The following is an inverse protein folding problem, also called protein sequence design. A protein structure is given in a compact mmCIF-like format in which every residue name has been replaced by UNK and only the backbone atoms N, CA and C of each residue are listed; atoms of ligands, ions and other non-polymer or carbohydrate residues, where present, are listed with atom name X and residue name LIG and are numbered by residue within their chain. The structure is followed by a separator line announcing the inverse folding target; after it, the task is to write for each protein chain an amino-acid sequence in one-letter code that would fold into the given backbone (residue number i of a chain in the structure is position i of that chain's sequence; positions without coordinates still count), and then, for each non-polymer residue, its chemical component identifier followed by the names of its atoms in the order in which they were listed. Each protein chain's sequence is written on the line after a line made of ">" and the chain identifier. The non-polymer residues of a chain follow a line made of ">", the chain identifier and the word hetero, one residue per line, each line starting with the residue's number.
data_IF_968697517431
#
_entry.id   IF_968697517431
#
_cell.length_a   1.000
_cell.length_b   1.000
_cell.length_c   1.000
_cell.angle_alpha   90.00
_cell.angle_beta   90.00
_cell.angle_gamma   90.00
#
_symmetry.space_group_name_H-M   'P 1'
#
loop_
_entity.id
_entity.type
_entity.pdbx_description
1 polymer ?
#
# COMPACT_ATOMS: atom_id res chain seq x y z
N UNK A 1 8.90 22.43 9.23
CA UNK A 1 8.24 21.92 10.81
C UNK A 1 8.26 20.31 11.07
N UNK A 2 9.09 19.44 10.43
CA UNK A 2 9.42 17.95 10.73
C UNK A 2 10.34 17.49 11.28
N UNK A 3 11.54 18.75 11.23
CA UNK A 3 12.86 18.08 11.95
C UNK A 3 12.51 18.42 13.38
N UNK A 4 11.82 18.86 13.57
CA UNK A 4 11.41 18.03 15.30
C UNK A 4 10.86 16.56 15.97
N UNK A 5 10.17 16.04 15.06
CA UNK A 5 9.85 14.44 14.67
C UNK A 5 11.10 13.34 14.53
N UNK A 6 12.34 13.95 15.13
CA UNK A 6 12.85 12.83 14.70
C UNK A 6 13.04 11.69 15.65
N UNK A 7 12.39 12.34 17.28
CA UNK A 7 11.79 11.07 18.33
C UNK A 7 11.04 10.56 18.07
N UNK A 8 10.12 10.84 17.34
CA UNK A 8 8.57 10.54 17.51
C UNK A 8 8.58 8.89 16.95
N UNK A 9 8.25 8.22 17.93
CA UNK A 9 8.06 6.78 17.70
C UNK A 9 6.22 6.05 17.44
N UNK A 10 5.60 6.99 17.60
CA UNK A 10 3.92 6.45 17.45
C UNK A 10 3.27 7.53 17.09
N UNK A 11 2.88 8.08 16.08
CA UNK A 11 1.98 8.84 15.23
C UNK A 11 0.30 8.41 15.19
N UNK A 12 -0.61 8.17 16.43
CA UNK A 12 -1.61 8.04 15.58
C UNK A 12 -2.67 9.48 15.43
N UNK A 13 -3.46 9.70 14.40
CA UNK A 13 -4.50 10.64 13.95
C UNK A 13 -5.75 10.75 13.98
N UNK A 14 -6.55 10.76 14.73
CA UNK A 14 -7.86 9.80 14.88
C UNK A 14 -9.01 10.97 14.68
N UNK A 15 -10.50 10.48 14.03
CA UNK A 15 -11.54 11.38 14.16
C UNK A 15 -10.94 12.85 13.61
N UNK A 16 -10.09 13.41 13.01
CA UNK A 16 -9.78 14.89 12.35
C UNK A 16 -10.66 15.04 11.36
N UNK A 17 -11.29 16.49 11.48
CA UNK A 17 -12.09 16.32 10.31
C UNK A 17 -11.94 17.69 9.53
N UNK A 18 -10.66 18.26 9.95
CA UNK A 18 -10.21 19.13 9.24
C UNK A 18 -8.99 18.72 8.73
N UNK A 19 -8.24 17.80 8.99
CA UNK A 19 -7.03 16.96 7.78
C UNK A 19 -7.51 16.78 7.00
N UNK A 20 -6.98 17.65 5.85
CA UNK A 20 -6.74 16.83 4.15
C UNK A 20 -5.04 16.30 3.60
N UNK A 21 -4.07 16.69 4.19
CA UNK A 21 -2.80 16.12 4.23
C UNK A 21 -1.91 16.32 5.67
N UNK A 22 -1.68 15.07 6.15
CA UNK A 22 -0.93 15.27 7.22
C UNK A 22 0.60 15.99 7.25
N UNK A 23 0.79 16.07 6.38
CA UNK A 23 2.31 16.90 5.88
C UNK A 23 1.83 18.10 4.76
N UNK A 24 1.42 18.84 5.29
CA UNK A 24 1.00 19.84 4.27
C UNK A 24 2.49 20.70 3.47
N UNK A 25 2.17 20.97 1.95
CA UNK A 25 3.01 22.14 1.73
C UNK A 25 3.72 23.51 2.60
N UNK A 26 4.73 23.96 3.22
CA UNK A 26 4.43 25.07 3.26
C UNK A 26 5.29 25.37 2.57
N UNK A 27 4.89 27.27 2.21
CA UNK A 27 5.22 27.90 1.03
C UNK A 27 6.42 28.34 1.60
N UNK A 28 7.57 27.19 0.77
CA UNK A 28 9.35 27.52 0.93
C UNK A 28 9.23 28.57 -0.06
N UNK A 29 9.54 29.65 -0.03
CA UNK A 29 9.80 30.57 -1.28
C UNK A 29 10.64 29.44 -2.31
N UNK A 30 10.32 29.25 -3.35
CA UNK A 30 11.22 29.20 -4.49
C UNK A 30 12.32 29.47 -5.15
N UNK A 31 13.28 28.96 -4.35
CA UNK A 31 15.27 29.32 -4.30
C UNK A 31 15.56 28.23 -5.24
N UNK A 32 15.62 27.74 -6.30
CA UNK A 32 16.85 27.20 -6.67
C UNK A 32 16.54 25.72 -6.58
N UNK A 33 16.18 24.63 -7.60
CA UNK A 33 16.74 23.32 -7.69
C UNK A 33 15.25 22.67 -7.63
N UNK A 34 15.17 21.51 -8.72
CA UNK A 34 14.43 20.69 -8.74
C UNK A 34 14.32 19.64 -7.40
N UNK A 35 14.46 19.30 -6.46
CA UNK A 35 14.40 18.63 -5.41
C UNK A 35 13.65 18.60 -5.15
N UNK A 36 12.85 16.92 -5.54
CA UNK A 36 11.99 16.41 -4.00
C UNK A 36 12.32 16.75 -2.76
N UNK A 37 11.25 17.45 -2.30
CA UNK A 37 11.89 17.58 -0.47
C UNK A 37 11.60 16.05 0.54
N UNK A 38 12.98 15.37 0.84
CA UNK A 38 12.67 14.31 1.14
C UNK A 38 12.31 14.67 2.94
N UNK A 39 11.20 13.63 3.73
CA UNK A 39 10.49 13.54 4.84
C UNK A 39 11.48 12.74 5.02
N UNK A 40 11.64 12.87 6.64
CA UNK A 40 12.02 11.30 7.54
C UNK A 40 11.84 11.17 8.72
N UNK A 41 11.27 10.27 9.31
CA UNK A 41 11.20 9.38 9.99
C UNK A 41 11.49 8.62 10.95
N UNK A 42 12.79 9.11 11.39
CA UNK A 42 13.65 7.48 11.68
C UNK A 42 13.17 6.69 12.57
N UNK A 43 12.39 7.24 13.47
CA UNK A 43 12.17 6.42 14.32
C UNK A 43 11.07 6.03 15.11
N UNK A 44 9.82 6.17 13.83
CA UNK A 44 8.52 5.72 13.71
C UNK A 44 8.40 4.83 13.60
N UNK A 45 7.99 4.32 14.33
CA UNK A 45 7.64 2.35 14.43
C UNK A 45 6.37 1.96 14.50
N UNK A 46 5.06 3.04 14.77
CA UNK A 46 3.83 2.98 14.54
C UNK A 46 3.19 3.83 13.89
N UNK A 47 2.26 4.13 12.73
CA UNK A 47 1.63 5.42 12.25
C UNK A 47 -0.12 4.20 12.30
N UNK A 48 -0.91 5.09 12.78
CA UNK A 48 -2.16 5.23 12.51
C UNK A 48 -2.81 5.84 12.33
N UNK A 49 -3.95 5.81 11.19
CA UNK A 49 -4.75 7.10 10.62
C UNK A 49 -6.18 6.47 10.52
N UNK A 50 -7.32 7.40 11.68
CA UNK A 50 -8.49 6.62 11.62
C UNK A 50 -9.64 7.86 11.43
N UNK A 51 -10.65 7.41 10.97
CA UNK A 51 -11.84 8.40 10.76
C UNK A 51 -11.41 9.61 10.09
N UNK A 52 -10.59 9.89 9.17
CA UNK A 52 -9.91 10.82 8.82
C UNK A 52 -11.07 11.16 7.70
N UNK A 53 -11.92 11.85 7.11
CA UNK A 53 -12.94 12.11 6.71
C UNK A 53 -12.88 13.13 5.16
N UNK A 54 -11.70 13.73 5.26
CA UNK A 54 -11.40 14.68 4.42
C UNK A 54 -10.03 14.70 3.94
N UNK A 55 -9.28 13.37 4.74
CA UNK A 55 -7.43 13.24 4.65
C UNK A 55 -7.47 12.91 2.93
N UNK A 56 -6.63 13.73 2.19
CA UNK A 56 -6.56 13.44 0.81
C UNK A 56 -5.40 12.60 0.41
N UNK A 57 -3.63 12.28 1.18
CA UNK A 57 -2.96 11.89 1.44
C UNK A 57 -2.19 12.33 2.76
N UNK A 58 -1.51 11.74 2.57
CA UNK A 58 -0.10 11.57 3.74
C UNK A 58 0.51 13.26 3.18
N UNK A 59 0.89 12.96 2.12
CA UNK A 59 1.49 14.67 2.00
C UNK A 59 1.81 14.31 0.46
N UNK A 60 1.72 15.74 -0.06
CA UNK A 60 2.17 15.99 -1.68
C UNK A 60 2.76 14.72 -2.38
N UNK A 61 2.40 15.06 -3.79
CA UNK A 61 3.87 14.56 -4.64
C UNK A 61 5.17 15.05 -4.65
N UNK A 62 5.31 16.55 -4.35
CA UNK A 62 6.81 17.01 -4.32
C UNK A 62 7.47 16.25 -2.78
N UNK A 63 7.25 15.93 -2.36
CA UNK A 63 7.66 14.85 -1.14
C UNK A 63 8.26 13.47 -1.34
N UNK A 64 8.75 13.15 -0.96
CA UNK A 64 9.41 11.86 -0.93
C UNK A 64 9.53 11.24 0.43
N UNK A 65 8.85 10.46 1.55
CA UNK A 65 8.76 10.06 2.58
C UNK A 65 9.29 8.40 2.92
N UNK A 66 10.16 8.36 3.76
CA UNK A 66 11.05 8.00 4.33
C UNK A 66 10.45 7.18 5.65
N UNK A 67 10.51 5.92 6.06
CA UNK A 67 10.08 5.54 7.52
C UNK A 67 11.09 4.31 7.96
N UNK A 68 12.45 4.39 8.22
CA UNK A 68 13.07 3.26 7.77
C UNK A 68 13.14 2.18 9.47
N UNK A 69 12.10 2.85 9.93
CA UNK A 69 11.97 1.79 10.97
C UNK A 69 10.21 1.34 11.81
N UNK A 70 9.62 2.24 10.88
CA UNK A 70 8.26 1.43 10.70
C UNK A 70 7.66 -0.10 10.81
N UNK A 71 7.16 -0.30 11.87
CA UNK A 71 6.34 -1.54 11.55
C UNK A 71 5.23 -1.88 11.41
N UNK A 72 4.30 -0.84 11.88
CA UNK A 72 2.70 -0.87 11.96
C UNK A 72 2.31 -0.20 10.83
N UNK A 73 1.30 -0.06 10.58
CA UNK A 73 0.43 0.95 9.62
C UNK A 73 -0.97 0.50 9.77
N UNK A 74 -1.80 1.86 10.17
CA UNK A 74 -3.17 1.18 9.92
C UNK A 74 -3.65 2.66 9.75
N UNK A 75 -4.87 2.14 8.66
CA UNK A 75 -5.56 3.14 7.48
C UNK A 75 -6.84 2.77 7.45
N UNK A 76 -8.05 3.27 8.65
CA UNK A 76 -8.90 2.82 8.84
C UNK A 76 -9.92 4.42 8.44
N UNK A 77 -11.14 4.15 7.89
CA UNK A 77 -12.19 4.90 7.98
C UNK A 77 -11.78 6.05 7.07
N UNK A 78 -10.84 6.54 6.34
CA UNK A 78 -10.37 7.52 5.35
C UNK A 78 -11.19 7.61 3.92
N UNK A 79 -12.12 7.65 3.92
CA UNK A 79 -12.81 7.38 2.21
C UNK A 79 -12.24 8.50 1.26
N UNK A 80 -11.65 9.62 1.60
CA UNK A 80 -11.34 10.49 0.63
C UNK A 80 -9.83 10.38 0.14
N UNK A 81 -9.42 9.14 0.95
CA UNK A 81 -7.31 9.11 0.90
C UNK A 81 -7.65 8.42 -1.02
N UNK A 82 -6.68 9.23 -1.82
CA UNK A 82 -6.12 9.34 -3.02
C UNK A 82 -5.15 8.31 -2.87
N UNK A 83 -4.49 8.20 -2.35
CA UNK A 83 -3.06 7.86 -2.30
C UNK A 83 -2.10 8.21 -0.86
N UNK A 84 -1.32 7.43 -0.68
CA UNK A 84 -0.81 7.87 0.75
C UNK A 84 0.43 8.80 0.40
N UNK A 85 1.35 8.81 -0.95
CA UNK A 85 1.47 10.65 -1.35
C UNK A 85 0.90 10.53 -2.39
N UNK A 86 -0.15 12.15 -2.38
CA UNK A 86 -1.42 12.54 -3.27
C UNK A 86 -0.36 13.10 -4.48
N UNK A 87 -0.88 12.57 -5.79
CA UNK A 87 -0.77 13.29 -6.58
C UNK A 87 -1.92 13.89 -7.13
N UNK A 88 -1.43 15.52 -7.60
CA UNK A 88 -2.60 16.52 -8.14
C UNK A 88 -2.60 16.31 -9.66
N UNK A 89 -1.44 15.70 -10.15
CA UNK A 89 -1.30 16.28 -11.59
C UNK A 89 -1.75 15.01 -12.46
N UNK A 90 -2.07 13.68 -12.01
CA UNK A 90 -2.35 12.55 -12.84
C UNK A 90 -3.53 12.84 -13.55
N UNK A 91 -3.63 13.66 -14.72
CA UNK A 91 -4.56 13.34 -15.61
C UNK A 91 -4.49 11.99 -16.64
N UNK A 92 -3.74 11.28 -15.81
CA UNK A 92 -4.19 9.46 -16.12
C UNK A 92 -5.39 9.46 -15.18
N UNK A 93 -6.15 8.84 -16.70
CA UNK A 93 -7.61 8.61 -15.88
C UNK A 93 -8.35 8.25 -14.79
N UNK A 94 -9.01 8.79 -14.20
CA UNK A 94 -9.81 8.77 -12.90
C UNK A 94 -10.05 7.54 -12.45
N UNK A 95 -9.27 6.21 -13.08
CA UNK A 95 -9.61 4.94 -12.96
C UNK A 95 -8.22 4.47 -12.47
N UNK A 96 -7.30 4.87 -12.10
CA UNK A 96 -6.29 4.26 -10.90
C UNK A 96 -5.82 4.76 -9.96
N UNK A 97 -6.75 4.86 -8.90
CA UNK A 97 -6.28 5.31 -7.60
C UNK A 97 -5.71 4.11 -6.50
N UNK A 98 -4.29 4.24 -6.62
CA UNK A 98 -3.16 3.51 -5.92
C UNK A 98 -2.65 4.12 -4.74
N UNK A 99 -2.62 3.20 -3.70
CA UNK A 99 -2.69 3.60 -2.43
C UNK A 99 -0.73 4.35 -2.05
N UNK A 100 0.00 3.21 -2.57
CA UNK A 100 1.71 3.43 -2.27
C UNK A 100 2.20 3.26 -3.55
N UNK A 101 3.02 4.12 -4.03
CA UNK A 101 3.79 4.09 -4.66
C UNK A 101 5.15 4.13 -4.65
N UNK A 102 6.57 4.24 -5.56
CA UNK A 102 7.45 4.75 -5.36
C UNK A 102 8.55 6.15 -4.71
N UNK A 103 7.27 6.72 -4.07
CA UNK A 103 7.99 7.89 -3.33
C UNK A 103 7.51 8.06 -2.08
N UNK A 104 7.05 6.61 -1.40
CA UNK A 104 7.46 6.38 -0.38
C UNK A 104 8.04 4.92 0.22
N UNK A 105 9.00 4.83 1.24
CA UNK A 105 9.85 3.86 1.83
C UNK A 105 9.25 3.36 3.20
N UNK A 106 9.56 1.85 3.17
CA UNK A 106 8.86 1.24 4.58
C UNK A 106 9.78 0.05 4.43
N UNK A 107 11.35 0.08 4.62
CA UNK A 107 11.94 -0.99 4.76
C UNK A 107 11.65 -2.23 5.56
N UNK A 108 11.52 -1.71 6.99
CA UNK A 108 11.55 -2.63 8.14
C UNK A 108 9.96 -2.91 8.58
N UNK A 109 9.04 -2.85 7.50
CA UNK A 109 7.52 -2.72 7.42
C UNK A 109 6.63 -4.09 7.99
N UNK A 110 6.26 -4.73 8.79
CA UNK A 110 5.98 -6.41 9.36
C UNK A 110 4.16 -6.42 8.98
N UNK A 111 3.63 -5.53 9.45
CA UNK A 111 1.93 -4.82 9.24
C UNK A 111 1.57 -4.17 8.96
N UNK A 112 0.64 -3.96 7.92
CA UNK A 112 -0.17 -3.48 7.29
C UNK A 112 -1.87 -3.83 7.63
N UNK A 113 -3.07 -3.41 7.87
CA UNK A 113 -4.30 -2.76 8.29
C UNK A 113 -5.10 -1.83 6.94
N UNK A 114 -5.63 -2.36 6.53
CA UNK A 114 -6.77 -1.12 5.63
C UNK A 114 -7.78 -1.51 5.69
N UNK A 115 -8.81 -0.21 6.07
CA UNK A 115 -10.25 -0.11 6.18
C UNK A 115 -11.05 0.49 5.65
N UNK A 116 -12.15 0.41 5.00
CA UNK A 116 -12.84 1.41 5.04
C UNK A 116 -12.50 2.44 3.86
N UNK A 117 -11.60 2.60 2.92
CA UNK A 117 -10.94 3.02 1.75
C UNK A 117 -11.83 2.95 0.87
N UNK A 118 -12.78 3.74 0.00
CA UNK A 118 -13.80 4.11 -0.90
C UNK A 118 -12.80 4.26 -1.85
N UNK A 119 -12.16 4.75 -2.60
CA UNK A 119 -11.73 5.21 -3.32
C UNK A 119 -10.21 4.44 -3.92
N UNK A 120 -9.68 3.50 -3.02
CA UNK A 120 -8.88 2.74 -3.51
C UNK A 120 -8.64 1.29 -4.54
N UNK A 121 -8.83 1.66 -5.46
CA UNK A 121 -8.91 0.19 -6.67
C UNK A 121 -7.80 -0.69 -6.80
N UNK A 122 -6.49 -0.05 -6.30
CA UNK A 122 -4.94 -1.04 -6.31
C UNK A 122 -4.26 0.08 -4.76
N UNK A 123 -3.67 -1.16 -4.37
CA UNK A 123 -3.03 -0.94 -2.87
C UNK A 123 -1.65 -1.00 -3.47
N UNK A 124 -0.88 -1.21 -4.65
CA UNK A 124 0.28 -1.16 -4.60
C UNK A 124 0.48 -0.53 -6.45
N UNK A 125 1.54 0.39 -6.62
CA UNK A 125 2.04 0.67 -8.19
C UNK A 125 2.83 -0.27 -8.32
N UNK A 126 2.98 -0.67 -9.54
CA UNK A 126 3.62 -1.50 -10.66
C UNK A 126 5.27 -1.13 -10.05
N UNK A 127 5.45 0.04 -9.96
CA UNK A 127 6.64 -0.05 -9.18
C UNK A 127 6.74 0.78 -7.63
N UNK A 128 7.46 -0.23 -6.84
CA UNK A 128 7.50 0.45 -5.71
C UNK A 128 8.76 0.41 -5.19
N UNK A 129 9.14 1.40 -4.37
CA UNK A 129 10.45 1.59 -3.71
C UNK A 129 10.99 0.25 -3.26
N UNK A 130 12.54 0.33 -4.07
CA UNK A 130 13.32 -1.25 -4.00
C UNK A 130 13.61 -2.09 -3.14
N UNK A 131 13.52 -0.95 -2.12
CA UNK A 131 13.93 -1.44 -0.36
C UNK A 131 12.71 -1.97 0.68
N UNK A 132 11.18 -1.66 0.26
CA UNK A 132 10.08 -1.44 0.83
C UNK A 132 9.31 -2.85 0.92
N UNK A 133 8.79 -3.03 1.81
CA UNK A 133 7.80 -4.39 2.10
C UNK A 133 8.58 -5.64 1.72
N UNK A 134 9.73 -6.06 1.92
CA UNK A 134 9.86 -6.85 1.52
C UNK A 134 10.01 -7.96 2.99
N UNK A 135 9.63 -7.45 3.82
CA UNK A 135 9.71 -7.92 5.20
C UNK A 135 8.36 -8.22 5.58
N UNK A 136 7.53 -7.84 4.86
CA UNK A 136 5.89 -7.99 5.36
C UNK A 136 5.12 -9.07 5.43
N UNK A 137 4.70 -8.82 6.65
CA UNK A 137 4.62 -10.67 7.38
C UNK A 137 3.01 -10.51 7.69
N UNK A 138 2.18 -9.63 7.75
CA UNK A 138 0.94 -9.77 7.79
C UNK A 138 0.18 -8.39 6.78
N UNK A 139 -0.95 -8.59 6.33
CA UNK A 139 -1.47 -7.60 5.36
C UNK A 139 -3.10 -8.32 5.73
N UNK A 140 -4.04 -7.42 6.13
CA UNK A 140 -5.49 -7.39 6.30
C UNK A 140 -5.98 -6.16 5.90
N UNK A 141 -6.51 -6.33 4.94
CA UNK A 141 -7.90 -5.09 4.20
C UNK A 141 -9.43 -6.02 4.49
N UNK A 142 -9.92 -4.99 4.97
CA UNK A 142 -11.89 -5.11 5.73
C UNK A 142 -12.30 -3.93 4.51
N UNK A 143 -13.86 -4.41 3.97
CA UNK A 143 -14.36 -3.32 3.49
C UNK A 143 -13.91 -2.10 2.40
N UNK A 144 -13.08 -2.58 1.45
CA UNK A 144 -12.53 -1.78 0.41
C UNK A 144 -12.91 -2.10 -1.02
N UNK A 145 -14.63 -1.48 -1.08
CA UNK A 145 -15.46 -1.86 -1.65
C UNK A 145 -15.20 -1.79 -3.60
N UNK A 146 -14.53 -0.94 -4.25
CA UNK A 146 -13.80 -0.41 -5.03
C UNK A 146 -12.23 -1.57 -4.92
N UNK A 147 -11.76 -2.26 -4.56
CA UNK A 147 -10.25 -2.71 -4.42
C UNK A 147 -10.87 -3.95 -5.67
N UNK A 148 -9.84 -3.99 -6.87
CA UNK A 148 -9.99 -5.30 -7.99
C UNK A 148 -9.42 -6.26 -7.35
N UNK A 149 -8.22 -5.94 -6.71
CA UNK A 149 -6.59 -6.86 -6.94
C UNK A 149 -6.02 -6.66 -5.80
N UNK A 150 -5.79 -7.65 -4.87
CA UNK A 150 -4.23 -7.57 -4.41
C UNK A 150 -2.66 -7.51 -4.36
N UNK A 151 -2.67 -8.27 -5.64
CA UNK A 151 -1.48 -8.57 -5.48
C UNK A 151 -1.05 -8.79 -7.46
N UNK A 152 -0.28 -7.55 -8.18
CA UNK A 152 0.25 -7.63 -9.15
C UNK A 152 1.20 -8.54 -9.42
N UNK A 153 1.24 -9.13 -10.43
CA UNK A 153 2.31 -10.09 -10.18
C UNK A 153 4.20 -9.92 -10.37
N UNK A 154 4.46 -8.69 -10.74
CA UNK A 154 5.70 -8.16 -10.66
C UNK A 154 5.79 -8.00 -9.29
N UNK A 155 5.33 -7.86 -8.14
CA UNK A 155 5.27 -7.44 -7.06
C UNK A 155 5.38 -9.30 -5.93
N UNK A 156 5.01 -10.11 -6.54
CA UNK A 156 5.19 -11.10 -5.88
C UNK A 156 6.36 -11.60 -5.23
N UNK A 157 7.60 -11.29 -5.99
CA UNK A 157 9.11 -11.50 -5.54
C UNK A 157 9.36 -10.57 -3.76
N UNK A 158 8.56 -9.38 -4.45
CA UNK A 158 8.71 -8.54 -3.03
C UNK A 158 8.04 -9.08 -1.71
N UNK A 159 6.56 -9.68 -1.83
CA UNK A 159 5.60 -10.29 -0.40
C UNK A 159 6.69 -11.38 0.40
N UNK A 160 7.47 -12.06 -0.19
CA UNK A 160 8.14 -13.37 -0.52
C UNK A 160 7.82 -13.92 1.03
N UNK A 161 7.84 -12.85 2.16
CA UNK A 161 7.52 -13.16 3.79
C UNK A 161 6.17 -13.10 4.21
N UNK A 162 5.73 -13.01 3.39
CA UNK A 162 3.92 -12.47 3.73
C UNK A 162 3.56 -13.90 4.20
N UNK A 163 3.21 -13.78 5.92
CA UNK A 163 2.83 -15.52 6.99
C UNK A 163 1.34 -15.50 6.97
N UNK A 164 1.11 -14.16 6.55
CA UNK A 164 -0.60 -13.97 6.65
C UNK A 164 -1.65 -13.11 6.17
N UNK A 165 -2.16 -12.94 5.67
CA UNK A 165 -3.55 -12.35 4.61
C UNK A 165 -5.08 -12.65 4.91
N UNK A 166 -5.43 -11.55 5.50
CA UNK A 166 -6.59 -11.58 5.84
C UNK A 166 -7.47 -10.25 4.91
N UNK A 167 -8.70 -10.76 4.33
CA UNK A 167 -9.54 -9.93 3.12
C UNK A 167 -11.00 -10.45 3.69
N UNK A 168 -11.52 -9.18 3.99
CA UNK A 168 -13.16 -9.51 4.95
C UNK A 168 -13.80 -8.08 3.94
N UNK A 169 -14.93 -8.54 3.57
CA UNK A 169 -15.95 -7.73 3.04
C UNK A 169 -15.41 -6.68 1.79
N UNK A 170 -14.26 -7.26 0.93
CA UNK A 170 -14.09 -6.05 0.17
C UNK A 170 -15.06 -7.10 -1.43
N UNK A 171 -16.48 -6.44 -1.83
CA UNK A 171 -17.16 -6.87 -2.77
C UNK A 171 -16.88 -6.83 -4.23
N UNK A 172 -16.03 -5.84 -4.44
CA UNK A 172 -15.58 -5.82 -6.04
C UNK A 172 -14.24 -6.72 -6.00
N UNK A 173 -13.80 -7.43 -5.34
CA UNK A 173 -12.18 -7.97 -4.96
C UNK A 173 -12.68 -9.27 -6.45
N UNK A 174 -11.87 -9.19 -7.36
CA UNK A 174 -12.29 -10.78 -8.58
C UNK A 174 -10.73 -11.23 -7.97
N UNK A 175 -9.41 -10.70 -8.05
CA UNK A 175 -8.37 -11.37 -7.85
C UNK A 175 -7.72 -11.43 -7.14
N UNK A 176 -7.02 -12.39 -6.01
CA UNK A 176 -6.04 -12.12 -4.94
C UNK A 176 -5.08 -11.89 -5.56
N UNK A 177 -4.33 -12.82 -6.40
CA UNK A 177 -3.27 -12.72 -7.25
C UNK A 177 -3.47 -12.45 -8.86
N UNK A 178 -3.04 -11.27 -9.31
CA UNK A 178 -3.50 -10.84 -10.71
C UNK A 178 -2.01 -11.52 -11.64
N UNK A 179 -2.19 -12.63 -12.26
CA UNK A 179 -1.06 -13.39 -13.04
C UNK A 179 -1.00 -13.07 -14.34
N UNK A 180 -1.72 -12.11 -15.09
CA UNK A 180 -2.43 -11.80 -15.98
C UNK A 180 -2.16 -10.63 -16.44
N UNK A 181 -1.09 -9.76 -17.66
CA UNK A 181 -1.33 -8.64 -18.12
C UNK A 181 -1.23 -8.74 -19.47
N UNK A 182 -2.35 -8.45 -20.47
CA UNK A 182 -2.54 -8.39 -21.53
C UNK A 182 -1.80 -8.04 -22.50
N UNK A 183 -0.83 -8.48 -23.32
CA UNK A 183 -0.11 -8.65 -24.28
C UNK A 183 1.34 -8.06 -24.07
N UNK A 184 1.32 -8.99 -22.49
CA UNK A 184 3.00 -9.50 -22.06
C UNK A 184 2.80 -11.10 -22.27
N UNK A 185 3.98 -11.84 -23.00
CA UNK A 185 4.20 -13.25 -22.98
C UNK A 185 4.83 -12.71 -21.74
N UNK A 186 4.68 -13.16 -20.97
CA UNK A 186 6.35 -13.48 -20.18
C UNK A 186 6.80 -14.53 -20.44
N UNK A 187 7.91 -14.75 -20.51
CA UNK A 187 8.13 -15.91 -21.03
C UNK A 187 9.35 -16.55 -19.62
N UNK A 188 9.46 -15.49 -18.32
CA UNK A 188 10.24 -15.83 -17.10
C UNK A 188 9.50 -16.97 -15.77
N UNK A 189 10.30 -18.06 -15.94
CA UNK A 189 9.41 -18.96 -14.86
C UNK A 189 10.07 -18.54 -13.58
N UNK A 190 9.04 -17.84 -13.09
CA UNK A 190 9.02 -17.68 -11.50
C UNK A 190 8.75 -19.00 -10.45
N UNK A 191 10.09 -19.81 -9.97
CA UNK A 191 9.55 -20.38 -8.79
C UNK A 191 9.32 -19.48 -7.78
N UNK A 192 8.41 -18.97 -7.40
CA UNK A 192 7.96 -17.80 -5.77
C UNK A 192 7.67 -18.97 -4.74
N UNK A 193 8.74 -18.92 -3.35
CA UNK A 193 8.77 -19.79 -2.57
C UNK A 193 7.94 -19.05 -1.45
N UNK A 194 6.84 -18.78 -1.47
CA UNK A 194 5.98 -18.01 -0.57
C UNK A 194 6.13 -18.28 1.03
N UNK A 195 6.15 -17.20 1.79
CA UNK A 195 6.22 -18.09 3.14
C UNK A 195 4.85 -18.28 3.91
N UNK A 196 3.69 -17.89 3.04
CA UNK A 196 2.41 -17.35 3.44
C UNK A 196 1.87 -19.36 4.07
N UNK A 197 0.80 -18.64 5.47
CA UNK A 197 0.76 -19.64 6.34
C UNK A 197 -0.94 -19.70 6.60
N UNK A 198 -1.43 -18.45 6.48
CA UNK A 198 -2.42 -18.24 6.82
C UNK A 198 -3.32 -17.39 5.79
N UNK A 199 -4.56 -17.80 5.36
CA UNK A 199 -5.42 -17.35 4.23
C UNK A 199 -6.78 -17.22 4.46
N UNK A 200 -7.52 -15.85 5.44
CA UNK A 200 -8.56 -15.79 5.89
C UNK A 200 -9.53 -14.57 4.86
N UNK A 201 -10.06 -15.57 3.86
CA UNK A 201 -11.15 -14.98 3.07
C UNK A 201 -12.72 -14.81 3.24
N UNK A 202 -13.25 -14.25 3.74
CA UNK A 202 -14.71 -13.95 4.31
C UNK A 202 -15.12 -12.85 3.43
N UNK A 203 -16.77 -13.09 3.00
CA UNK A 203 -17.17 -12.22 2.20
C UNK A 203 -17.03 -11.84 1.04
N UNK A 204 -16.62 -12.52 -0.14
CA UNK A 204 -15.82 -11.75 -1.12
C UNK A 204 -16.95 -12.13 -2.47
N UNK A 205 -17.85 -11.80 -2.63
CA UNK A 205 -18.84 -12.17 -3.61
C UNK A 205 -18.43 -12.27 -5.40
N UNK A 206 -17.51 -11.14 -5.22
CA UNK A 206 -17.16 -10.89 -6.88
C UNK A 206 -15.90 -11.78 -7.04
N UNK A 207 -14.86 -12.52 -6.02
CA UNK A 207 -13.64 -13.35 -5.88
C UNK A 207 -14.45 -14.53 -6.92
N UNK A 208 -13.74 -14.35 -8.10
CA UNK A 208 -13.25 -15.81 -8.99
C UNK A 208 -12.27 -16.56 -9.27
N UNK A 209 -11.22 -16.27 -8.98
CA UNK A 209 -9.74 -16.67 -8.29
C UNK A 209 -8.99 -16.16 -7.04
N UNK A 210 -8.28 -17.01 -6.07
CA UNK A 210 -7.33 -16.50 -5.19
C UNK A 210 -5.99 -16.61 -6.09
N UNK A 211 -5.87 -17.87 -7.11
CA UNK A 211 -4.49 -17.97 -8.05
C UNK A 211 -5.48 -18.64 -9.21
N UNK A 212 -4.57 -18.34 -10.92
CA UNK A 212 -4.49 -18.43 -11.80
C UNK A 212 -3.88 -19.75 -12.01
N UNK A 213 -3.64 -20.69 -12.60
CA UNK A 213 -3.04 -21.91 -13.14
C UNK A 213 -1.85 -21.28 -13.91
N UNK A 214 -0.78 -21.18 -13.66
CA UNK A 214 0.35 -20.69 -14.84
C UNK A 214 0.61 -21.80 -15.54
N UNK A 215 0.55 -21.29 -16.83
CA UNK A 215 1.29 -22.60 -18.07
C UNK A 215 2.64 -23.20 -17.56
N UNK A 216 3.01 -22.46 -16.84
CA UNK A 216 4.62 -22.58 -17.25
C UNK A 216 5.94 -21.98 -15.74
N UNK A 217 4.96 -22.34 -14.71
CA UNK A 217 5.87 -21.99 -13.12
C UNK A 217 4.65 -22.05 -12.04
N UNK A 218 5.19 -22.44 -10.90
CA UNK A 218 4.85 -23.56 -9.92
C UNK A 218 4.74 -22.07 -8.75
N UNK A 219 4.08 -21.28 -8.17
CA UNK A 219 4.08 -20.68 -6.70
C UNK A 219 3.66 -21.76 -6.19
N UNK A 220 4.70 -22.18 -5.02
CA UNK A 220 4.57 -23.46 -4.13
C UNK A 220 4.09 -22.23 -2.53
N UNK A 221 2.90 -22.97 -2.03
CA UNK A 221 2.49 -22.67 -1.03
C UNK A 221 2.69 -23.68 0.03
N UNK A 222 3.92 -24.23 0.43
CA UNK A 222 4.44 -25.56 1.18
C UNK A 222 3.84 -25.20 2.42
N UNK A 223 4.00 -23.97 3.01
CA UNK A 223 3.28 -23.75 4.31
C UNK A 223 2.20 -23.31 4.45
N UNK A 224 1.27 -23.22 3.71
CA UNK A 224 -0.48 -22.55 4.00
C UNK A 224 -0.86 -24.03 4.74
N UNK A 225 -1.97 -23.64 5.55
CA UNK A 225 -2.24 -24.33 7.11
C UNK A 225 -4.02 -24.56 6.48
#
# INVERSE_FOLDING_TARGET
>A
MVENLQQLECLEISECKGIHEIISKEKIIKEAFRTRYLICFPRLNSLKLKGLQNLIGFCHEDYTVEFPTLKILEIENCPQLKGFIHNSTSKEILTDVVLFNNKVAFPNFEKITISNLRNTKRIWYNQLHTNSFSILKKLTVKKCDVLLNIFPLFLLRVFQRLEKLVLIDCVSLEEVFQLQVQGLDIEETYVLNSQLREMNLVRLPKLKHVWTKYRKGNISFENLQ
#
